data_IF_161382686570
#
_entry.id   IF_161382686570
#
_cell.length_a   1.000
_cell.length_b   1.000
_cell.length_c   1.000
_cell.angle_alpha   90.00
_cell.angle_beta   90.00
_cell.angle_gamma   90.00
#
_symmetry.space_group_name_H-M   'P 1'
#
loop_
_entity.id
_entity.type
_entity.pdbx_description
1 polymer ?
#
# COMPACT_ATOMS: atom_id res chain seq x y z
N UNK A 1 36.39 -22.07 37.84
CA UNK A 1 36.21 -20.96 38.87
C UNK A 1 35.08 -19.75 38.17
N UNK A 2 33.93 -19.74 38.25
CA UNK A 2 32.74 -19.18 38.19
C UNK A 2 32.14 -18.05 38.25
N UNK A 3 31.92 -17.58 37.17
CA UNK A 3 31.80 -15.96 37.63
C UNK A 3 30.39 -16.30 36.81
N UNK A 4 29.59 -16.89 37.04
CA UNK A 4 28.04 -16.54 36.77
C UNK A 4 27.44 -16.66 38.18
N UNK A 5 27.57 -15.04 38.83
CA UNK A 5 26.62 -15.11 39.68
C UNK A 5 25.40 -14.41 38.82
N UNK A 6 24.75 -15.25 39.49
CA UNK A 6 23.24 -15.52 39.76
C UNK A 6 22.34 -13.91 40.02
N UNK A 7 22.08 -13.04 38.74
CA UNK A 7 20.52 -11.99 39.19
C UNK A 7 19.59 -12.58 39.46
N UNK A 8 19.23 -13.20 40.57
CA UNK A 8 17.40 -13.70 40.77
C UNK A 8 16.50 -13.11 39.76
N UNK A 9 15.93 -13.43 39.38
CA UNK A 9 14.63 -13.00 38.65
C UNK A 9 14.54 -12.12 36.94
N UNK A 10 15.89 -12.22 36.85
CA UNK A 10 16.15 -10.96 35.15
C UNK A 10 16.24 -12.24 34.23
N UNK A 11 16.95 -13.25 34.73
CA UNK A 11 17.71 -14.81 34.06
C UNK A 11 16.62 -15.47 33.75
N UNK A 12 15.78 -16.46 34.33
CA UNK A 12 14.99 -17.10 34.12
C UNK A 12 13.48 -16.45 33.45
N UNK A 13 13.24 -15.36 32.80
CA UNK A 13 12.35 -14.40 31.86
C UNK A 13 13.41 -14.17 30.65
N UNK A 14 14.63 -13.66 30.89
CA UNK A 14 15.43 -13.47 29.29
C UNK A 14 15.33 -15.14 28.68
N UNK A 15 15.47 -16.00 29.18
CA UNK A 15 16.17 -17.43 29.15
C UNK A 15 14.42 -17.67 28.57
N UNK A 16 13.78 -17.66 29.23
CA UNK A 16 12.16 -17.98 28.08
C UNK A 16 11.50 -17.17 26.87
N UNK A 17 12.06 -15.70 27.10
CA UNK A 17 12.05 -14.86 25.87
C UNK A 17 12.66 -15.11 24.58
N UNK A 18 14.36 -15.50 25.43
CA UNK A 18 15.02 -15.83 24.05
C UNK A 18 14.42 -16.36 22.81
N UNK A 19 14.12 -17.27 23.18
CA UNK A 19 13.70 -18.22 21.75
C UNK A 19 12.52 -17.79 21.06
N UNK A 20 11.31 -17.18 21.77
CA UNK A 20 10.43 -16.48 20.91
C UNK A 20 10.59 -15.05 20.21
N UNK A 21 12.21 -14.05 20.97
CA UNK A 21 12.65 -13.14 19.67
C UNK A 21 13.21 -13.74 18.90
N UNK A 22 14.10 -14.89 18.72
CA UNK A 22 14.97 -15.66 17.79
C UNK A 22 14.37 -15.77 16.75
N UNK A 23 13.33 -16.51 17.33
CA UNK A 23 11.60 -17.16 16.24
C UNK A 23 11.22 -15.72 15.59
N UNK A 24 11.00 -15.01 16.48
CA UNK A 24 10.45 -13.40 15.63
C UNK A 24 10.99 -12.90 14.49
N UNK A 25 12.34 -13.01 14.94
CA UNK A 25 13.40 -12.34 14.13
C UNK A 25 13.56 -13.02 12.89
N UNK A 26 14.29 -14.26 13.13
CA UNK A 26 13.40 -15.64 11.90
C UNK A 26 13.28 -15.46 11.07
N UNK A 27 11.82 -15.24 11.37
CA UNK A 27 10.28 -15.22 10.64
C UNK A 27 10.24 -13.47 10.18
N UNK A 28 10.37 -12.76 10.60
CA UNK A 28 10.60 -11.11 10.17
C UNK A 28 11.65 -11.06 8.80
N UNK A 29 12.45 -11.73 8.61
CA UNK A 29 13.55 -11.22 7.80
C UNK A 29 12.98 -11.83 6.66
N UNK A 30 12.72 -13.13 6.41
CA UNK A 30 12.14 -13.63 5.13
C UNK A 30 10.88 -12.87 4.40
N UNK A 31 10.29 -11.96 5.80
CA UNK A 31 8.54 -10.98 5.44
C UNK A 31 9.25 -9.20 5.31
N UNK A 32 10.44 -9.13 5.03
CA UNK A 32 10.67 -8.21 4.67
C UNK A 32 11.54 -8.26 3.19
N UNK A 33 12.33 -9.34 2.74
CA UNK A 33 13.33 -9.63 1.79
C UNK A 33 12.02 -10.43 0.83
N UNK A 34 11.55 -11.03 1.28
CA UNK A 34 10.90 -11.81 -0.18
C UNK A 34 9.45 -11.02 -1.17
N UNK A 35 8.74 -10.08 -0.41
CA UNK A 35 7.89 -9.57 -1.08
C UNK A 35 8.70 -8.60 -2.30
N UNK A 36 8.28 -8.75 -3.20
CA UNK A 36 8.50 -7.60 -4.18
C UNK A 36 8.18 -6.48 -4.10
N UNK A 37 7.55 -6.20 -2.99
CA UNK A 37 7.21 -4.40 -2.95
C UNK A 37 7.57 -3.88 -1.44
N UNK A 38 7.65 -2.57 -1.48
CA UNK A 38 8.58 -2.12 0.14
C UNK A 38 7.62 -2.32 1.11
N UNK A 39 8.03 -3.58 1.84
CA UNK A 39 7.41 -3.60 2.87
C UNK A 39 8.04 -2.48 4.22
N UNK A 40 7.31 -1.75 5.01
CA UNK A 40 8.09 -0.68 5.77
C UNK A 40 8.04 -2.09 7.00
N UNK A 41 9.42 -1.66 7.39
CA UNK A 41 9.74 -2.65 8.66
C UNK A 41 8.88 -2.86 9.90
N UNK A 42 8.29 -2.04 9.98
CA UNK A 42 7.55 -2.40 11.03
C UNK A 42 6.03 -2.86 10.93
N UNK A 43 6.12 -3.50 9.27
CA UNK A 43 4.60 -4.43 9.30
C UNK A 43 5.75 -5.93 9.38
N UNK A 44 6.17 -5.67 8.74
CA UNK A 44 7.35 -7.03 8.76
C UNK A 44 7.87 -7.55 10.54
N UNK A 45 7.91 -6.71 11.22
CA UNK A 45 8.22 -7.22 12.52
C UNK A 45 6.87 -7.88 13.02
N UNK A 46 5.69 -7.05 13.11
CA UNK A 46 4.54 -7.17 13.49
C UNK A 46 3.92 -8.72 12.96
N UNK A 47 4.25 -8.76 11.74
CA UNK A 47 3.73 -10.56 11.39
C UNK A 47 4.66 -11.12 11.59
N UNK A 48 6.08 -10.94 11.67
CA UNK A 48 6.85 -12.11 12.50
C UNK A 48 6.58 -12.28 13.89
N UNK A 49 6.48 -11.31 14.85
CA UNK A 49 6.29 -11.47 15.81
C UNK A 49 4.61 -12.55 16.21
N UNK A 50 3.91 -11.96 15.07
CA UNK A 50 2.49 -12.78 15.35
C UNK A 50 2.81 -14.23 14.63
N UNK A 51 3.56 -14.46 13.88
CA UNK A 51 4.05 -15.99 13.53
C UNK A 51 4.79 -16.55 14.52
N UNK A 52 5.73 -15.74 14.98
CA UNK A 52 6.15 -16.72 16.30
C UNK A 52 5.15 -17.09 17.37
N UNK A 53 4.21 -15.97 17.95
CA UNK A 53 3.45 -16.33 19.15
C UNK A 53 2.54 -17.69 18.55
N UNK A 54 1.89 -17.60 17.31
CA UNK A 54 1.43 -18.65 16.59
C UNK A 54 2.12 -19.95 16.59
N UNK A 55 3.35 -19.58 16.34
CA UNK A 55 4.52 -20.91 15.94
C UNK A 55 4.55 -21.32 17.45
N UNK A 56 4.79 -20.89 18.84
CA UNK A 56 4.68 -21.06 20.01
C UNK A 56 3.34 -22.32 20.71
N UNK A 57 2.46 -21.28 20.44
CA UNK A 57 1.04 -22.17 21.06
C UNK A 57 0.78 -23.16 19.64
N UNK A 58 1.26 -23.30 18.41
CA UNK A 58 0.95 -24.03 17.95
C UNK A 58 1.98 -25.66 18.24
N UNK A 59 3.41 -25.25 18.68
CA UNK A 59 3.84 -25.94 19.35
C UNK A 59 3.71 -26.86 20.31
N UNK A 60 3.54 -26.21 21.39
CA UNK A 60 2.32 -26.63 22.95
C UNK A 60 1.34 -27.77 22.37
N UNK A 61 0.13 -27.11 21.57
CA UNK A 61 -0.99 -27.46 21.21
C UNK A 61 -0.76 -28.84 20.32
N UNK A 62 0.53 -29.40 19.76
CA UNK A 62 0.68 -29.97 19.12
C UNK A 62 1.02 -31.17 20.15
N UNK A 63 2.00 -30.87 20.77
CA UNK A 63 2.34 -31.31 22.23
C UNK A 63 1.25 -32.38 23.03
N UNK A 64 0.41 -31.72 23.32
CA UNK A 64 -0.80 -32.03 23.66
C UNK A 64 -1.41 -32.91 22.95
N UNK A 65 -2.00 -33.01 21.82
CA UNK A 65 -1.76 -33.62 20.84
C UNK A 65 -1.88 -34.84 20.48
N UNK A 66 -0.25 -35.09 20.90
CA UNK A 66 0.62 -36.11 20.76
C UNK A 66 0.34 -37.23 22.12
N UNK A 67 0.57 -36.52 22.93
CA UNK A 67 0.30 -37.06 24.55
C UNK A 67 -0.96 -37.69 24.35
N UNK A 68 -2.25 -36.75 24.38
CA UNK A 68 -3.51 -36.86 25.07
C UNK A 68 -4.34 -38.31 23.73
N UNK A 69 -3.70 -37.92 22.38
CA UNK A 69 -4.40 -39.32 21.35
C UNK A 69 -3.55 -39.96 20.81
N UNK A 70 -3.15 -40.98 21.71
CA UNK A 70 -2.19 -42.38 21.12
C UNK A 70 -2.19 -43.36 20.25
N UNK A 71 -3.73 -42.85 20.00
CA UNK A 71 -4.78 -43.80 18.79
C UNK A 71 -3.70 -44.24 17.81
N UNK A 72 -2.99 -43.43 16.89
CA UNK A 72 -1.99 -43.62 16.17
C UNK A 72 -0.72 -44.19 16.05
N UNK A 73 -0.52 -44.45 17.41
CA UNK A 73 0.82 -44.83 17.82
C UNK A 73 0.45 -46.52 18.03
N UNK A 74 -0.76 -46.89 18.81
CA UNK A 74 -1.48 -47.72 19.05
C UNK A 74 -1.93 -48.90 17.87
N UNK A 75 -2.13 -47.98 16.87
CA UNK A 75 -2.52 -49.05 15.32
C UNK A 75 -1.67 -49.26 14.20
N UNK A 76 -0.52 -48.37 14.48
CA UNK A 76 0.27 -47.91 13.19
C UNK A 76 1.85 -48.28 13.77
N UNK A 77 2.43 -48.55 14.86
CA UNK A 77 3.48 -48.50 15.88
C UNK A 77 4.17 -47.28 15.67
N UNK A 78 5.34 -48.13 14.94
CA UNK A 78 6.77 -47.14 14.37
C UNK A 78 6.10 -46.35 13.59
N UNK A 79 5.55 -46.54 12.27
CA UNK A 79 4.66 -45.71 11.23
C UNK A 79 3.93 -45.06 11.42
N UNK A 80 3.66 -44.51 12.77
CA UNK A 80 2.61 -43.33 12.91
C UNK A 80 3.44 -42.26 12.98
N UNK A 81 5.00 -42.33 13.08
CA UNK A 81 5.95 -41.23 13.26
C UNK A 81 6.37 -40.39 11.84
N UNK A 82 5.23 -41.48 10.50
CA UNK A 82 5.61 -40.76 9.16
C UNK A 82 4.72 -39.22 9.27
N UNK A 83 3.19 -39.86 9.40
CA UNK A 83 2.10 -38.59 9.66
C UNK A 83 2.13 -38.01 10.07
N UNK A 84 2.58 -37.95 11.63
CA UNK A 84 2.78 -37.18 12.56
C UNK A 84 3.77 -36.23 12.43
N UNK A 85 5.28 -36.11 12.03
CA UNK A 85 5.67 -35.68 11.09
C UNK A 85 5.49 -34.53 9.83
N UNK A 86 4.64 -34.93 9.08
CA UNK A 86 4.24 -34.15 8.23
C UNK A 86 3.15 -34.00 8.48
N UNK A 87 2.44 -33.98 9.33
CA UNK A 87 1.20 -32.72 9.92
C UNK A 87 1.78 -31.74 10.63
N UNK A 88 3.21 -32.14 11.40
CA UNK A 88 4.23 -31.24 11.76
C UNK A 88 4.72 -30.10 10.86
N UNK A 89 5.10 -30.63 9.86
CA UNK A 89 5.67 -29.68 9.09
C UNK A 89 4.31 -28.74 8.19
N UNK A 90 3.46 -29.42 8.41
CA UNK A 90 2.55 -28.56 7.50
C UNK A 90 1.64 -27.48 8.80
N UNK A 91 1.55 -27.58 9.51
CA UNK A 91 0.96 -26.79 10.73
C UNK A 91 2.43 -25.55 10.98
N UNK A 92 3.77 -26.31 10.56
CA UNK A 92 4.81 -25.52 10.52
C UNK A 92 4.64 -24.19 9.48
N UNK A 93 4.43 -24.82 8.20
CA UNK A 93 4.21 -23.90 6.90
C UNK A 93 3.07 -23.16 6.79
N UNK A 94 1.79 -23.80 8.07
CA UNK A 94 0.27 -22.81 7.99
C UNK A 94 0.88 -21.30 8.42
N UNK A 95 1.66 -21.61 9.98
CA UNK A 95 2.16 -20.85 10.79
C UNK A 95 2.91 -19.61 10.05
N UNK A 96 3.90 -19.77 9.09
CA UNK A 96 4.86 -18.98 8.36
C UNK A 96 3.56 -18.19 7.33
N UNK A 97 3.03 -19.09 6.55
CA UNK A 97 2.18 -17.97 6.06
C UNK A 97 0.81 -17.48 6.10
N UNK A 98 0.56 -17.53 8.08
CA UNK A 98 -0.53 -16.82 8.27
C UNK A 98 0.44 -15.45 9.07
N UNK A 99 1.86 -15.61 9.75
CA UNK A 99 2.19 -14.58 10.12
C UNK A 99 2.44 -13.43 8.71
N UNK A 100 2.90 -14.16 7.46
CA UNK A 100 2.58 -13.52 5.74
C UNK A 100 1.85 -12.69 5.25
N UNK A 101 0.38 -12.91 5.78
CA UNK A 101 -0.54 -12.76 5.27
C UNK A 101 -0.87 -11.22 6.76
N UNK A 102 -0.48 -11.83 7.70
CA UNK A 102 -0.74 -10.69 8.59
C UNK A 102 -0.08 -9.44 8.63
N UNK A 103 1.60 -9.66 7.71
CA UNK A 103 2.10 -8.43 7.21
C UNK A 103 1.83 -7.61 6.18
N UNK A 104 1.38 -8.45 5.06
CA UNK A 104 0.65 -7.79 4.07
C UNK A 104 -0.83 -7.40 4.35
N UNK A 105 -1.58 -8.03 5.58
CA UNK A 105 -2.61 -7.33 5.57
C UNK A 105 -2.61 -5.67 6.10
N UNK A 106 -1.36 -5.81 7.08
CA UNK A 106 -1.27 -4.43 8.14
C UNK A 106 -0.48 -3.86 7.04
N UNK A 107 0.16 -3.88 5.77
CA UNK A 107 0.70 -2.94 5.37
C UNK A 107 -0.66 -2.34 3.89
N UNK A 108 -1.90 -3.32 3.73
CA UNK A 108 -2.44 -2.75 2.77
C UNK A 108 -3.92 -2.00 3.63
N UNK A 109 -4.38 -2.26 4.93
CA UNK A 109 -4.80 -1.84 5.71
C UNK A 109 -4.74 -0.07 5.69
N UNK A 110 -3.77 0.82 5.61
CA UNK A 110 -3.71 1.92 5.28
C UNK A 110 -3.88 2.70 4.37
N UNK A 111 -3.60 1.85 3.39
CA UNK A 111 -3.91 2.18 1.91
C UNK A 111 -5.40 2.31 1.87
N UNK A 112 -6.17 1.41 2.42
CA UNK A 112 -7.59 1.11 2.09
C UNK A 112 -8.41 2.33 2.67
N UNK A 113 -8.03 2.41 4.34
CA UNK A 113 -8.05 4.12 4.96
C UNK A 113 -8.15 5.27 4.46
N UNK A 114 -7.25 5.77 3.52
CA UNK A 114 -6.59 6.62 2.82
C UNK A 114 -7.47 6.65 1.52
N UNK A 115 -7.58 5.61 0.93
CA UNK A 115 -8.61 5.37 -0.30
C UNK A 115 -10.57 5.57 -0.13
N UNK A 116 -10.82 5.65 1.34
CA UNK A 116 -11.88 5.73 1.51
C UNK A 116 -12.08 7.02 2.40
N UNK A 117 -11.41 7.79 2.80
CA UNK A 117 -11.57 9.25 3.32
C UNK A 117 -11.89 10.30 2.43
N UNK A 118 -13.39 10.72 2.12
CA UNK A 118 -13.69 11.52 1.06
C UNK A 118 -13.42 12.66 1.04
N UNK A 119 -12.33 13.08 1.85
CA UNK A 119 -11.50 14.51 1.96
C UNK A 119 -10.10 13.52 1.26
N UNK A 120 -10.25 12.68 1.07
CA UNK A 120 -8.66 12.22 0.13
C UNK A 120 -9.09 12.45 -1.44
N UNK A 121 -9.95 12.01 -1.74
CA UNK A 121 -10.16 12.19 -3.42
C UNK A 121 -9.80 13.72 -3.95
N UNK A 122 -10.36 15.09 -3.53
CA UNK A 122 -9.62 16.49 -3.84
C UNK A 122 -8.18 16.45 -3.38
N UNK A 123 -8.35 16.07 -2.24
CA UNK A 123 -6.12 16.51 -1.98
C UNK A 123 -5.35 15.23 -3.02
N UNK A 124 -5.80 13.86 -3.39
CA UNK A 124 -5.15 13.47 -4.28
C UNK A 124 -5.36 14.21 -5.47
N UNK A 125 -6.42 14.55 -6.02
CA UNK A 125 -5.99 15.54 -7.54
C UNK A 125 -5.30 16.30 -7.27
N UNK A 126 -5.24 17.18 -6.58
CA UNK A 126 -4.44 18.38 -6.27
C UNK A 126 -3.10 17.95 -6.28
N UNK A 127 -2.37 16.89 -5.50
CA UNK A 127 -1.19 16.20 -5.02
C UNK A 127 -0.80 15.39 -6.26
N UNK A 128 -1.69 14.81 -7.33
CA UNK A 128 -1.27 14.24 -8.83
C UNK A 128 -1.02 15.66 -9.57
N UNK A 129 -1.55 16.55 -9.35
CA UNK A 129 -0.98 17.91 -10.28
C UNK A 129 0.18 18.51 -10.11
N UNK A 130 0.27 19.04 -8.60
CA UNK A 130 1.63 19.14 -8.07
C UNK A 130 2.86 18.16 -8.67
N UNK A 131 2.18 16.90 -8.17
CA UNK A 131 3.96 15.69 -8.75
C UNK A 131 3.80 15.79 -10.44
N UNK A 132 2.80 15.67 -11.49
CA UNK A 132 2.74 16.30 -12.77
C UNK A 132 3.57 17.15 -13.15
N UNK A 133 3.07 18.50 -12.53
CA UNK A 133 4.04 20.01 -12.35
C UNK A 133 5.67 19.95 -11.97
N UNK A 134 6.08 18.64 -10.95
CA UNK A 134 7.13 18.56 -10.53
C UNK A 134 8.22 17.47 -12.11
N UNK A 135 7.29 16.82 -12.37
CA UNK A 135 7.72 15.69 -13.22
C UNK A 135 7.97 16.79 -14.40
N UNK A 136 7.31 17.80 -15.07
CA UNK A 136 7.10 18.23 -16.14
C UNK A 136 8.56 19.65 -16.04
N UNK A 137 8.58 20.37 -14.94
CA UNK A 137 9.37 20.79 -15.04
C UNK A 137 11.20 20.15 -15.11
N UNK A 138 11.39 18.95 -14.46
CA UNK A 138 12.44 17.86 -14.71
C UNK A 138 12.77 17.62 -16.11
N UNK A 139 11.64 17.32 -16.32
CA UNK A 139 11.68 16.58 -17.68
C UNK A 139 12.15 17.94 -19.13
N UNK A 140 11.94 19.43 -18.83
CA UNK A 140 12.35 20.48 -19.25
C UNK A 140 13.56 20.62 -19.14
N UNK A 141 14.64 20.50 -18.13
CA UNK A 141 15.86 20.27 -17.40
C UNK A 141 16.16 19.28 -17.60
N UNK A 142 15.69 17.69 -18.62
CA UNK A 142 16.24 16.95 -18.56
C UNK A 142 16.84 15.83 -17.79
N UNK A 143 16.33 15.78 -16.74
CA UNK A 143 16.45 15.24 -15.56
C UNK A 143 15.40 14.24 -15.19
N UNK A 144 15.88 13.37 -14.31
CA UNK A 144 14.98 12.24 -13.74
C UNK A 144 14.65 12.57 -12.23
N UNK A 145 13.58 12.48 -12.12
CA UNK A 145 13.25 12.50 -10.41
C UNK A 145 13.32 11.23 -9.87
N UNK A 146 13.80 11.02 -8.67
CA UNK A 146 13.51 9.87 -7.58
C UNK A 146 12.53 10.50 -6.96
N UNK A 147 11.91 9.36 -6.19
CA UNK A 147 11.10 9.09 -5.10
C UNK A 147 11.99 10.08 -4.19
N UNK A 148 12.94 10.39 -3.34
CA UNK A 148 13.39 11.07 -2.22
C UNK A 148 13.33 12.62 -2.46
N UNK A 149 13.60 12.95 -3.81
CA UNK A 149 13.29 14.10 -4.48
C UNK A 149 11.92 14.47 -4.38
N UNK A 150 11.25 13.88 -5.00
CA UNK A 150 9.60 14.01 -5.07
C UNK A 150 8.86 14.68 -3.19
N UNK A 151 9.33 13.35 -2.81
CA UNK A 151 9.67 13.45 -1.42
C UNK A 151 9.50 14.65 -0.19
N UNK A 152 10.38 15.05 -0.34
CA UNK A 152 11.21 16.13 -0.49
C UNK A 152 10.36 17.58 -0.80
N UNK A 153 10.17 17.80 -1.90
CA UNK A 153 9.57 18.97 -2.82
C UNK A 153 8.07 19.02 -2.05
N UNK A 154 6.92 17.39 -2.20
CA UNK A 154 5.88 17.93 -2.28
C UNK A 154 5.27 17.37 -0.74
N UNK A 155 6.68 17.20 0.19
CA UNK A 155 5.99 16.52 1.35
C UNK A 155 4.81 15.60 1.48
N UNK A 156 4.55 14.60 0.36
CA UNK A 156 4.03 13.19 0.10
C UNK A 156 4.64 11.96 0.93
N UNK A 157 3.35 11.55 1.49
CA UNK A 157 4.48 10.33 2.19
C UNK A 157 4.17 9.11 0.86
N UNK A 158 5.23 8.07 1.10
CA UNK A 158 5.59 7.34 -0.09
C UNK A 158 4.36 6.35 -0.43
N UNK A 159 4.02 6.15 0.56
CA UNK A 159 2.93 5.21 0.07
C UNK A 159 1.53 6.05 -1.00
N UNK A 160 1.29 7.54 -0.61
CA UNK A 160 0.49 8.62 -1.27
C UNK A 160 1.35 8.88 -2.79
N UNK A 161 2.32 9.01 -2.86
CA UNK A 161 3.05 8.98 -4.10
C UNK A 161 3.04 7.88 -4.96
N UNK A 162 3.23 6.95 -4.17
CA UNK A 162 3.44 5.31 -5.13
C UNK A 162 1.86 5.34 -5.94
N UNK A 163 1.18 5.40 -4.98
CA UNK A 163 -0.32 4.91 -5.86
C UNK A 163 -0.73 6.18 -6.61
N UNK A 164 -0.45 7.20 -6.99
CA UNK A 164 -0.75 8.16 -7.35
C UNK A 164 -0.03 7.80 -8.75
N UNK A 165 1.41 7.53 -8.70
CA UNK A 165 2.12 7.45 -9.85
C UNK A 165 2.47 6.26 -10.70
N UNK A 166 1.49 5.09 -9.74
CA UNK A 166 1.08 3.62 -9.96
C UNK A 166 -0.31 4.45 -11.24
N UNK A 167 -1.15 5.16 -10.46
CA UNK A 167 -2.29 5.36 -11.44
C UNK A 167 -2.49 6.54 -12.84
N UNK A 168 -0.93 6.82 -12.43
CA UNK A 168 -0.92 7.58 -13.32
C UNK A 168 0.15 7.08 -14.56
N UNK A 169 0.67 6.26 -14.26
CA UNK A 169 1.59 5.12 -15.10
C UNK A 169 1.09 4.07 -15.73
N UNK A 170 -0.54 3.60 -15.01
CA UNK A 170 -1.22 2.81 -16.29
C UNK A 170 -1.81 3.92 -17.04
N UNK A 171 -2.08 4.94 -17.05
CA UNK A 171 -2.68 6.16 -17.64
C UNK A 171 -1.61 6.99 -18.52
N UNK A 172 -0.39 5.93 -18.75
CA UNK A 172 0.49 6.57 -19.77
C UNK A 172 1.40 7.98 -20.04
N UNK A 173 0.69 8.40 -18.18
CA UNK A 173 1.10 9.91 -18.04
C UNK A 173 2.76 10.34 -17.46
N UNK A 174 3.21 8.94 -17.34
CA UNK A 174 4.53 9.30 -16.39
C UNK A 174 5.19 7.16 -16.45
N UNK A 175 5.98 7.28 -16.32
CA UNK A 175 7.11 5.70 -16.73
C UNK A 175 8.25 5.95 -15.56
N UNK A 176 8.35 5.24 -14.68
CA UNK A 176 9.94 4.37 -13.99
C UNK A 176 10.81 4.32 -15.36
N UNK A 177 12.23 4.65 -15.03
CA UNK A 177 12.74 4.66 -15.68
C UNK A 177 13.83 3.21 -15.17
N UNK A 178 14.89 2.40 -15.57
CA UNK A 178 15.52 1.83 -15.03
C UNK A 178 16.27 2.05 -13.78
N UNK A 179 16.78 3.32 -13.83
CA UNK A 179 17.44 4.08 -12.44
C UNK A 179 16.81 4.38 -11.33
N UNK A 180 15.30 3.63 -11.18
CA UNK A 180 14.17 3.93 -10.61
C UNK A 180 13.92 5.49 -10.17
N UNK A 181 14.09 5.92 -11.21
CA UNK A 181 13.71 7.24 -11.31
C UNK A 181 11.92 7.36 -11.91
N UNK A 182 11.71 8.58 -11.74
CA UNK A 182 10.33 9.07 -12.93
C UNK A 182 10.25 9.87 -13.42
N UNK A 183 10.12 9.74 -15.08
CA UNK A 183 9.70 11.13 -15.84
C UNK A 183 8.45 11.16 -16.27
N UNK A 184 7.73 11.82 -16.94
CA UNK A 184 6.77 12.69 -17.76
C UNK A 184 6.90 11.86 -19.32
N UNK A 185 5.98 10.97 -19.87
CA UNK A 185 6.17 10.74 -21.25
C UNK A 185 4.95 11.63 -22.39
N UNK A 186 3.83 12.02 -21.42
CA UNK A 186 2.72 13.14 -22.55
C UNK A 186 3.49 14.54 -22.50
N UNK A 187 3.47 15.35 -23.51
CA UNK A 187 3.95 16.50 -22.97
C UNK A 187 2.76 17.25 -22.33
N UNK A 188 2.62 18.11 -21.45
CA UNK A 188 1.69 19.04 -20.61
C UNK A 188 0.73 19.12 -21.66
N UNK A 189 0.72 19.96 -23.18
CA UNK A 189 0.45 20.29 -23.73
C UNK A 189 -0.74 19.89 -24.41
N UNK A 190 -0.54 18.38 -24.63
CA UNK A 190 -1.85 17.24 -24.75
C UNK A 190 -2.53 17.02 -23.20
N UNK A 191 -2.00 17.05 -22.30
CA UNK A 191 -3.20 16.30 -21.73
C UNK A 191 -3.69 17.79 -20.58
N UNK A 192 -4.84 17.14 -20.43
CA UNK A 192 -5.82 18.64 -19.52
C UNK A 192 -6.13 18.17 -18.14
N UNK A 193 -6.56 19.10 -17.32
CA UNK A 193 -6.92 18.92 -16.53
C UNK A 193 -7.97 18.19 -16.11
N UNK A 194 -9.22 17.97 -16.89
CA UNK A 194 -10.25 17.09 -16.89
C UNK A 194 -9.80 15.81 -16.93
N UNK A 195 -8.94 15.65 -17.83
CA UNK A 195 -8.22 14.03 -17.69
C UNK A 195 -7.87 13.73 -16.11
N UNK A 196 -6.91 14.36 -15.89
CA UNK A 196 -6.61 14.49 -14.46
C UNK A 196 -7.71 13.82 -13.22
N UNK A 197 -8.71 14.88 -13.52
CA UNK A 197 -9.78 15.04 -12.21
C UNK A 197 -10.67 13.71 -12.79
N UNK A 198 -11.13 13.21 -14.12
CA UNK A 198 -11.47 12.09 -14.15
C UNK A 198 -10.75 10.64 -13.66
N UNK A 199 -9.12 10.71 -13.91
CA UNK A 199 -8.35 9.59 -13.17
C UNK A 199 -8.53 9.98 -11.61
N UNK A 200 -8.81 10.64 -11.29
CA UNK A 200 -8.67 10.86 -9.55
C UNK A 200 -10.25 10.59 -9.17
N UNK A 201 -10.85 11.71 -9.16
CA UNK A 201 -12.23 12.26 -8.80
C UNK A 201 -13.55 11.71 -8.93
N UNK A 202 -13.60 11.41 -10.70
CA UNK A 202 -14.97 11.34 -11.13
C UNK A 202 -14.78 10.69 -12.68
N UNK A 203 -15.59 9.33 -12.47
CA UNK A 203 -14.95 8.49 -13.59
C UNK A 203 -16.79 8.57 -14.42
N UNK A 204 -16.53 9.51 -15.79
CA UNK A 204 -18.17 9.10 -16.14
C UNK A 204 -18.84 8.02 -16.49
N UNK A 205 -17.96 6.88 -16.87
CA UNK A 205 -18.19 5.48 -17.45
C UNK A 205 -18.93 4.86 -15.90
N UNK A 206 -18.15 4.76 -14.92
CA UNK A 206 -18.95 4.13 -13.70
C UNK A 206 -20.01 4.69 -12.82
N UNK A 207 -20.61 6.16 -13.57
CA UNK A 207 -21.38 6.86 -12.98
C UNK A 207 -22.27 6.34 -13.53
N UNK A 208 -21.83 6.65 -14.70
CA UNK A 208 -23.51 6.10 -16.34
C UNK A 208 -24.10 4.67 -15.47
N UNK A 209 -22.49 3.38 -15.57
CA UNK A 209 -23.34 2.41 -15.81
C UNK A 209 -24.08 2.20 -14.14
N UNK A 210 -23.76 3.04 -13.02
CA UNK A 210 -24.14 2.87 -12.05
C UNK A 210 -25.65 3.64 -11.96
N UNK A 211 -25.81 4.49 -12.50
CA UNK A 211 -27.22 5.20 -13.03
C UNK A 211 -28.05 4.31 -14.50
N UNK A 212 -27.54 3.58 -14.96
CA UNK A 212 -28.02 2.78 -15.89
C UNK A 212 -29.84 1.74 -15.50
N UNK A 213 -30.57 2.82 -16.26
CA UNK A 213 -32.53 2.21 -16.26
C UNK A 213 -33.03 3.51 -15.17
N UNK A 214 -32.43 4.55 -14.98
CA UNK A 214 -32.87 6.05 -14.65
C UNK A 214 -32.47 6.99 -15.36
N UNK A 215 -33.10 7.08 -16.08
CA UNK A 215 -33.09 8.13 -17.40
C UNK A 215 -32.92 9.49 -17.23
N UNK A 216 -33.37 10.13 -15.77
CA UNK A 216 -33.00 10.97 -15.07
C UNK A 216 -31.61 11.58 -14.47
N UNK A 217 -31.33 10.44 -13.93
CA UNK A 217 -29.99 10.30 -13.56
C UNK A 217 -28.87 10.59 -14.90
N UNK A 218 -28.90 9.73 -15.83
CA UNK A 218 -28.40 9.61 -17.26
C UNK A 218 -28.35 11.26 -18.06
N UNK A 219 -29.45 11.66 -17.87
CA UNK A 219 -28.92 13.39 -18.70
C UNK A 219 -28.32 14.47 -17.56
N UNK A 220 -28.42 13.87 -16.05
CA UNK A 220 -27.64 14.77 -15.59
C UNK A 220 -26.19 14.64 -14.97
N UNK A 221 -25.84 13.39 -15.33
CA UNK A 221 -24.08 12.53 -15.35
C UNK A 221 -23.70 13.53 -16.79
N UNK A 222 -24.66 13.23 -17.74
CA UNK A 222 -24.16 14.01 -19.23
C UNK A 222 -24.46 15.58 -19.34
N UNK A 223 -24.90 16.00 -18.41
CA UNK A 223 -25.17 17.57 -18.26
C UNK A 223 -24.04 18.11 -17.42
N UNK A 224 -23.72 17.20 -16.52
CA UNK A 224 -22.49 17.34 -15.22
C UNK A 224 -20.95 16.98 -16.38
N UNK A 225 -20.85 16.31 -16.83
CA UNK A 225 -19.86 15.83 -17.85
C UNK A 225 -19.31 17.03 -18.75
N UNK A 226 -20.35 17.19 -19.24
CA UNK A 226 -20.24 18.25 -20.52
C UNK A 226 -19.73 19.98 -19.84
N UNK A 227 -20.48 20.43 -18.96
CA UNK A 227 -20.26 20.86 -18.16
C UNK A 227 -18.52 21.30 -17.18
N UNK A 228 -18.34 20.17 -16.80
CA UNK A 228 -16.92 19.73 -16.79
C UNK A 228 -16.01 19.29 -17.52
N UNK A 229 -16.15 19.33 -18.68
CA UNK A 229 -15.17 19.32 -19.62
C UNK A 229 -14.78 20.50 -20.26
N UNK A 230 -16.27 21.22 -20.31
CA UNK A 230 -16.33 22.68 -21.10
C UNK A 230 -15.03 23.63 -20.18
N UNK A 231 -15.24 23.42 -19.01
CA UNK A 231 -14.13 24.31 -17.66
C UNK A 231 -12.88 23.75 -17.15
N UNK A 232 -12.99 22.38 -17.39
CA UNK A 232 -11.55 22.00 -17.50
C UNK A 232 -10.52 21.72 -18.93
N UNK A 233 -10.89 21.55 -19.65
CA UNK A 233 -10.46 21.30 -20.77
C UNK A 233 -9.44 22.26 -21.31
N UNK A 234 -8.48 22.63 -19.93
CA UNK A 234 -7.33 23.43 -19.90
C UNK A 234 -6.05 22.48 -20.09
N UNK A 235 -5.11 22.81 -21.01
CA UNK A 235 -4.01 21.78 -20.79
C UNK A 235 -3.29 22.42 -19.60
N UNK A 236 -2.64 21.16 -19.08
CA UNK A 236 -1.64 21.56 -17.88
C UNK A 236 -0.14 22.15 -18.43
N UNK A 237 0.23 22.48 -19.61
CA UNK A 237 0.90 23.33 -19.76
C UNK A 237 0.60 25.27 -19.43
N UNK A 238 -0.32 25.49 -19.80
CA UNK A 238 -0.99 26.77 -19.34
C UNK A 238 -1.16 26.63 -17.93
N UNK A 239 -1.51 25.61 -17.20
CA UNK A 239 -1.86 25.62 -15.74
C UNK A 239 -0.40 25.90 -15.07
N UNK A 240 0.72 24.90 -15.62
CA UNK A 240 2.09 25.24 -15.42
C UNK A 240 2.88 26.86 -16.13
N UNK A 241 2.61 27.11 -16.46
CA UNK A 241 3.35 28.26 -17.02
C UNK A 241 3.59 29.10 -15.92
N UNK A 242 5.15 30.03 -15.93
CA UNK A 242 5.14 30.74 -14.63
C UNK A 242 4.89 31.59 -15.29
N UNK A 243 3.54 32.22 -14.03
CA UNK A 243 3.71 33.75 -14.12
C UNK A 243 3.24 34.79 -14.70
N UNK A 244 2.40 34.75 -15.79
CA UNK A 244 1.80 35.90 -15.83
C UNK A 244 -0.02 35.25 -15.44
N UNK A 245 0.18 36.19 -14.02
CA UNK A 245 -1.35 35.63 -13.54
C UNK A 245 -2.35 36.24 -14.21
N UNK A 246 -3.02 35.49 -15.06
CA UNK A 246 -4.57 35.29 -15.75
C UNK A 246 -5.19 36.11 -14.26
N UNK A 247 -5.26 37.30 -14.32
CA UNK A 247 -6.54 37.73 -13.44
C UNK A 247 -7.68 37.06 -13.19
N UNK A 248 -8.09 36.00 -12.29
CA UNK A 248 -9.49 35.48 -12.62
C UNK A 248 -10.32 36.13 -12.96
N UNK A 249 -11.17 36.42 -13.56
CA UNK A 249 -12.91 37.28 -13.84
C UNK A 249 -13.32 37.01 -12.23
N UNK A 250 -13.66 38.28 -11.63
CA UNK A 250 -14.64 38.17 -10.15
C UNK A 250 -15.85 36.98 -10.44
N UNK A 251 -15.27 36.07 -9.73
CA UNK A 251 -16.71 35.37 -9.57
C UNK A 251 -17.46 35.68 -8.45
N UNK A 252 -18.89 36.30 -9.12
CA UNK A 252 -19.98 36.79 -8.41
C UNK A 252 -20.57 35.35 -7.96
N UNK A 253 -20.20 35.33 -6.87
CA UNK A 253 -21.12 34.51 -5.68
C UNK A 253 -22.35 35.39 -5.05
N UNK A 254 -23.19 35.18 -6.11
CA UNK A 254 -24.42 35.61 -5.88
C UNK A 254 -25.59 34.31 -5.62
N UNK A 255 -25.30 34.05 -4.67
CA UNK A 255 -26.42 33.36 -3.70
C UNK A 255 -26.69 31.89 -4.41
N UNK A 256 -26.37 31.55 -3.08
CA UNK A 256 -27.40 30.02 -2.42
C UNK A 256 -26.98 29.96 -1.14
N UNK A 257 -28.04 30.66 -0.40
CA UNK A 257 -28.91 30.69 0.93
C UNK A 257 -29.88 29.52 1.14
#
# INVERSE_FOLDING_TARGET
>A
MGLTQDIPGINGALLQLAPLVLTSVAFSIPYLIVPNRRVIWRHAIAGGVAAAIGFEVMKRGFAVYITHFPTYQAVYGAFATIPIFLLWIYLSWLMVLLGAVIAASLSSWRFLKWQQDTTAQGKQFIDALRLLQALGEAFKNGKVETYSTLHKQLMLSFEEMEWILDLMSRANLVRQVKTGGWVQILDSGNVTVADIYRLFTFRPEVARSAAAGNARLELLLDDITKGMNEKMDVPLSLLFAENDTPELPPQSYSGII
#
